data_IF_222458956769
#
_entry.id   IF_222458956769
#
_cell.length_a   1.000
_cell.length_b   1.000
_cell.length_c   1.000
_cell.angle_alpha   90.00
_cell.angle_beta   90.00
_cell.angle_gamma   90.00
#
_symmetry.space_group_name_H-M   'P 1'
#
loop_
_entity.id
_entity.type
_entity.pdbx_description
1 polymer ?
#
# COMPACT_ATOMS: atom_id res chain seq x y z
N UNK A 1 -27.53 -44.62 -9.87
CA UNK A 1 -26.15 -44.19 -10.34
C UNK A 1 -25.27 -43.98 -9.24
N UNK A 2 -24.18 -44.16 -8.36
CA UNK A 2 -23.67 -43.68 -7.32
C UNK A 2 -22.51 -42.92 -8.46
N UNK A 3 -22.25 -41.44 -7.53
CA UNK A 3 -20.95 -40.67 -8.52
C UNK A 3 -20.03 -41.37 -6.73
N UNK A 4 -19.09 -41.40 -7.46
CA UNK A 4 -17.75 -41.63 -6.35
C UNK A 4 -16.82 -39.74 -6.52
N UNK A 5 -17.00 -39.38 -5.03
CA UNK A 5 -15.84 -37.98 -5.33
C UNK A 5 -14.79 -38.84 -5.10
N UNK A 6 -14.08 -37.98 -6.39
CA UNK A 6 -12.78 -38.40 -6.08
C UNK A 6 -12.23 -36.76 -6.44
N UNK A 7 -11.16 -36.24 -5.39
CA UNK A 7 -10.86 -35.33 -4.97
C UNK A 7 -9.77 -35.36 -5.87
N UNK A 8 -8.45 -35.04 -6.84
CA UNK A 8 -7.23 -35.03 -7.18
C UNK A 8 -6.49 -34.73 -5.75
N UNK A 9 -5.19 -35.29 -5.83
CA UNK A 9 -4.33 -34.98 -4.98
C UNK A 9 -3.73 -33.66 -5.55
N UNK A 10 -3.44 -32.63 -4.63
CA UNK A 10 -3.65 -31.01 -5.13
C UNK A 10 -4.52 -30.46 -5.46
N UNK A 11 -5.69 -30.47 -5.54
CA UNK A 11 -7.22 -29.67 -6.07
C UNK A 11 -6.89 -28.48 -5.16
N UNK A 12 -6.88 -27.72 -5.42
CA UNK A 12 -7.11 -26.36 -4.34
C UNK A 12 -8.53 -25.38 -4.66
N UNK A 13 -9.59 -25.14 -3.77
CA UNK A 13 -10.82 -24.15 -4.88
C UNK A 13 -10.20 -22.83 -4.08
N UNK A 14 -10.17 -22.36 -4.91
CA UNK A 14 -9.37 -21.18 -4.16
C UNK A 14 -10.35 -19.66 -3.94
N UNK A 15 -11.94 -20.14 -4.30
CA UNK A 15 -13.10 -19.20 -4.76
C UNK A 15 -14.60 -20.51 -4.28
N UNK A 16 -14.80 -20.57 -3.04
CA UNK A 16 -15.81 -21.61 -3.01
C UNK A 16 -17.12 -20.45 -3.20
N UNK A 17 -18.49 -21.39 -3.52
CA UNK A 17 -19.57 -20.29 -3.71
C UNK A 17 -19.88 -19.99 -2.12
N UNK A 18 -21.04 -19.05 -2.20
CA UNK A 18 -21.19 -18.68 -1.36
C UNK A 18 -22.26 -19.51 -0.16
N UNK A 19 -22.73 -20.79 -1.09
CA UNK A 19 -22.97 -21.76 -0.21
C UNK A 19 -21.99 -22.48 0.61
N UNK A 20 -21.10 -22.62 -0.15
CA UNK A 20 -20.01 -23.86 0.47
C UNK A 20 -19.65 -23.01 1.84
N UNK A 21 -19.49 -21.55 1.80
CA UNK A 21 -18.59 -20.51 2.38
C UNK A 21 -19.77 -20.73 4.00
N UNK A 22 -20.78 -20.60 3.43
CA UNK A 22 -22.29 -20.64 4.40
C UNK A 22 -21.71 -21.84 5.52
N UNK A 23 -21.47 -23.07 5.21
CA UNK A 23 -21.46 -24.47 5.56
C UNK A 23 -20.30 -24.42 6.40
N UNK A 24 -19.38 -23.69 5.88
CA UNK A 24 -17.86 -24.02 7.00
C UNK A 24 -18.16 -23.00 7.82
N UNK A 25 -19.00 -21.55 7.88
CA UNK A 25 -19.46 -20.92 9.02
C UNK A 25 -20.12 -21.32 10.27
N UNK A 26 -20.91 -22.21 9.58
CA UNK A 26 -21.55 -23.19 10.88
C UNK A 26 -21.52 -24.21 11.18
N UNK A 27 -20.32 -24.45 10.69
CA UNK A 27 -19.56 -25.56 11.49
C UNK A 27 -18.49 -24.73 12.38
N UNK A 28 -18.61 -23.27 12.46
CA UNK A 28 -17.53 -22.47 13.15
C UNK A 28 -16.40 -22.54 12.61
N UNK A 29 -15.73 -22.73 11.64
CA UNK A 29 -14.59 -22.10 10.92
C UNK A 29 -14.95 -20.45 10.59
N UNK A 30 -13.94 -19.46 11.28
CA UNK A 30 -13.73 -18.63 10.93
C UNK A 30 -13.53 -17.70 10.19
N UNK A 31 -14.27 -17.61 8.71
CA UNK A 31 -14.05 -17.29 8.00
C UNK A 31 -13.60 -15.24 7.62
N UNK A 32 -12.17 -14.82 8.11
CA UNK A 32 -11.51 -13.71 7.43
C UNK A 32 -12.35 -13.11 6.32
N UNK A 33 -12.32 -12.08 6.53
CA UNK A 33 -13.21 -11.58 5.30
C UNK A 33 -12.19 -10.81 4.11
N UNK A 34 -11.32 -11.27 4.59
CA UNK A 34 -9.89 -10.75 3.75
C UNK A 34 -9.87 -11.57 2.24
N UNK A 35 -10.75 -12.29 2.21
CA UNK A 35 -11.00 -12.82 0.46
C UNK A 35 -12.25 -11.49 -0.48
N UNK A 36 -11.77 -10.36 0.52
CA UNK A 36 -12.18 -9.32 -0.69
C UNK A 36 -10.85 -9.33 -1.44
N UNK A 37 -10.39 -9.79 -2.77
CA UNK A 37 -9.82 -9.29 -3.89
C UNK A 37 -10.11 -8.13 -3.98
N UNK A 38 -9.00 -7.18 -4.09
CA UNK A 38 -9.26 -5.60 -4.36
C UNK A 38 -8.96 -5.97 -5.42
N UNK A 39 -10.72 -4.89 -6.19
CA UNK A 39 -10.62 -5.55 -7.54
C UNK A 39 -9.44 -4.44 -8.49
N UNK A 40 -9.15 -5.35 -9.33
CA UNK A 40 -7.51 -5.08 -10.15
C UNK A 40 -8.44 -3.58 -11.32
N UNK A 41 -8.27 -2.15 -10.66
CA UNK A 41 -8.84 -0.99 -11.30
C UNK A 41 -8.97 -0.21 -10.23
N UNK A 42 -8.62 0.12 -9.08
CA UNK A 42 -8.78 1.06 -7.73
C UNK A 42 -7.88 0.52 -7.76
N UNK A 43 -5.96 1.33 -8.46
CA UNK A 43 -4.87 1.11 -7.37
C UNK A 43 -4.75 2.57 -6.40
N UNK A 44 -5.11 2.41 -5.10
CA UNK A 44 -4.15 3.43 -4.63
C UNK A 44 -2.84 3.83 -5.02
N UNK A 45 -2.30 4.12 -5.48
CA UNK A 45 -1.02 3.87 -6.52
C UNK A 45 -0.37 5.08 -5.19
N UNK A 46 0.35 4.51 -4.61
CA UNK A 46 1.25 5.22 -3.44
C UNK A 46 2.43 4.31 -3.55
N UNK A 47 3.70 4.53 -4.66
CA UNK A 47 4.77 3.89 -5.02
C UNK A 47 5.46 5.09 -4.83
N UNK A 48 6.97 4.56 -4.14
CA UNK A 48 8.34 5.34 -4.02
C UNK A 48 9.39 4.31 -4.78
N UNK A 49 9.96 4.79 -5.45
CA UNK A 49 11.13 4.52 -6.31
C UNK A 49 12.18 5.07 -6.83
N UNK A 50 13.36 4.74 -6.71
CA UNK A 50 13.72 3.64 -5.92
C UNK A 50 13.71 3.51 -4.09
N UNK A 51 13.53 2.32 -4.11
CA UNK A 51 13.69 1.66 -2.86
C UNK A 51 14.84 0.42 -2.45
N UNK A 52 15.94 0.76 -2.31
CA UNK A 52 16.64 1.49 -1.56
C UNK A 52 16.96 2.69 -2.46
N UNK A 53 16.85 3.79 -1.63
CA UNK A 53 17.24 5.45 -2.43
C UNK A 53 18.37 5.79 -2.49
N UNK A 54 19.37 6.72 -3.21
CA UNK A 54 20.56 6.94 -2.78
C UNK A 54 19.83 8.73 -2.81
N UNK A 55 19.98 9.81 -3.42
CA UNK A 55 19.49 10.54 -3.47
C UNK A 55 18.69 11.19 -3.38
N UNK A 56 17.82 10.76 -4.51
CA UNK A 56 16.69 11.32 -5.09
C UNK A 56 15.69 10.22 -5.29
N UNK A 57 14.62 9.96 -4.49
CA UNK A 57 13.43 9.33 -5.35
C UNK A 57 12.45 10.01 -6.07
N UNK A 58 11.26 8.88 -6.65
CA UNK A 58 10.26 9.65 -7.38
C UNK A 58 8.92 8.90 -6.07
N UNK A 59 7.88 9.47 -6.20
CA UNK A 59 6.98 9.32 -5.20
C UNK A 59 5.58 9.65 -6.09
N UNK A 60 5.07 8.24 -6.70
CA UNK A 60 3.80 8.21 -7.51
C UNK A 60 2.66 8.06 -6.24
N UNK A 61 1.78 8.98 -6.58
CA UNK A 61 0.61 9.04 -5.89
C UNK A 61 -0.61 9.25 -6.74
N UNK A 62 -1.64 8.32 -6.65
CA UNK A 62 -3.18 8.52 -6.78
C UNK A 62 -4.05 9.33 -6.06
N UNK A 63 -4.01 10.53 -6.63
CA UNK A 63 -4.97 11.64 -5.42
C UNK A 63 -6.16 11.42 -5.65
N UNK A 64 -6.77 10.73 -4.63
CA UNK A 64 -8.12 10.89 -4.55
C UNK A 64 -9.30 12.14 -4.70
N UNK A 65 -8.50 13.35 -3.86
CA UNK A 65 -9.22 14.41 -3.36
C UNK A 65 -8.22 15.44 -3.53
N UNK A 66 -8.81 16.30 -4.74
CA UNK A 66 -8.18 17.40 -5.02
C UNK A 66 -7.86 18.56 -3.59
N UNK A 67 -6.64 18.30 -3.03
CA UNK A 67 -6.41 19.78 -2.22
C UNK A 67 -4.80 20.18 -1.67
N UNK A 68 -4.51 20.41 -1.10
CA UNK A 68 -3.00 20.42 -0.49
C UNK A 68 -2.79 19.50 0.32
N UNK A 69 -1.68 19.10 -0.39
CA UNK A 69 -0.49 17.77 -0.08
C UNK A 69 0.79 18.66 0.81
N UNK A 70 1.13 17.35 1.81
CA UNK A 70 2.54 17.49 2.07
C UNK A 70 2.90 16.50 2.70
N UNK A 71 4.51 16.57 2.46
CA UNK A 71 5.39 15.25 2.49
C UNK A 71 6.15 15.44 3.82
N UNK A 72 6.37 14.37 4.59
CA UNK A 72 7.50 14.58 5.64
C UNK A 72 7.97 13.23 5.89
N UNK A 73 9.34 12.97 5.82
CA UNK A 73 10.03 11.92 6.64
C UNK A 73 10.40 12.05 7.94
N UNK A 74 10.46 10.98 8.79
CA UNK A 74 10.49 11.10 9.66
C UNK A 74 11.87 9.71 10.12
N UNK A 75 12.58 9.69 11.47
CA UNK A 75 13.37 8.66 11.31
C UNK A 75 12.75 7.37 12.65
N UNK A 76 13.20 6.65 13.02
CA UNK A 76 12.21 5.52 13.81
C UNK A 76 11.79 5.77 15.37
N UNK A 77 12.49 6.82 15.80
CA UNK A 77 12.15 7.44 16.93
C UNK A 77 11.11 8.97 16.69
N UNK A 78 10.64 9.05 15.88
CA UNK A 78 9.43 9.75 15.49
C UNK A 78 9.77 11.09 15.25
N UNK A 79 11.34 11.42 15.13
CA UNK A 79 12.12 12.97 14.91
C UNK A 79 11.77 13.08 13.06
N UNK A 80 11.05 14.09 13.01
CA UNK A 80 10.75 14.58 11.73
C UNK A 80 12.17 15.46 11.22
N UNK A 81 12.35 14.87 9.72
CA UNK A 81 13.40 15.35 9.47
C UNK A 81 13.33 15.88 7.74
N UNK A 82 12.46 16.07 7.26
CA UNK A 82 12.03 16.68 6.07
C UNK A 82 10.22 16.44 6.21
N UNK A 83 10.19 18.00 5.78
CA UNK A 83 8.35 18.03 5.45
C UNK A 83 8.87 19.24 4.45
N UNK A 84 8.29 18.91 3.33
CA UNK A 84 7.97 19.25 1.82
C UNK A 84 6.52 19.75 1.34
N UNK A 85 6.00 21.11 1.09
CA UNK A 85 5.04 20.82 0.94
C UNK A 85 4.93 20.86 -0.90
N UNK A 86 4.10 20.03 -0.85
CA UNK A 86 3.83 19.75 -2.57
C UNK A 86 2.82 20.19 -3.15
N UNK A 87 2.22 21.27 -2.21
CA UNK A 87 1.27 21.87 -3.15
C UNK A 87 -0.41 21.19 -3.46
N UNK A 88 -1.35 22.18 -4.15
CA UNK A 88 -2.57 21.91 -4.05
C UNK A 88 -2.32 21.02 -5.67
N UNK A 89 -2.92 19.63 -5.47
CA UNK A 89 -3.12 18.68 -5.95
C UNK A 89 -4.58 18.15 -6.52
N UNK A 90 -4.76 18.32 -8.03
CA UNK A 90 -5.84 18.47 -8.11
C UNK A 90 -5.92 16.49 -8.12
N UNK A 91 -7.27 15.92 -8.61
CA UNK A 91 -7.79 14.53 -8.28
C UNK A 91 -6.94 13.79 -9.57
N UNK A 92 -6.05 13.03 -9.76
CA UNK A 92 -5.35 11.90 -10.45
C UNK A 92 -4.25 11.66 -10.38
N UNK A 93 -3.51 10.84 -10.74
CA UNK A 93 -1.84 10.74 -10.96
C UNK A 93 -1.23 11.75 -11.02
N UNK A 94 -0.17 11.64 -9.87
CA UNK A 94 0.87 12.87 -9.39
C UNK A 94 2.23 11.98 -9.62
N UNK A 95 3.33 12.11 -9.88
CA UNK A 95 4.47 12.33 -9.41
C UNK A 95 5.73 13.21 -9.12
N UNK A 96 6.19 13.30 -7.89
CA UNK A 96 6.76 14.26 -6.79
C UNK A 96 8.26 13.46 -7.13
N UNK A 97 9.11 14.65 -7.28
CA UNK A 97 10.71 14.34 -7.20
C UNK A 97 10.95 14.81 -5.56
N UNK A 98 11.56 13.90 -5.00
CA UNK A 98 12.13 14.19 -3.10
C UNK A 98 13.37 14.15 -3.62
N UNK A 99 13.87 15.14 -3.03
CA UNK A 99 15.47 15.61 -2.16
C UNK A 99 15.87 14.98 -1.24
N UNK A 100 16.45 13.44 -1.03
CA UNK A 100 16.51 13.05 0.00
C UNK A 100 18.46 12.93 0.51
N UNK A 101 18.83 13.80 -0.46
CA UNK A 101 19.97 14.67 -0.26
C UNK A 101 20.93 15.10 1.52
N UNK A 102 19.82 15.58 2.23
CA UNK A 102 20.67 15.64 3.00
C UNK A 102 20.13 15.16 4.08
N UNK A 103 19.42 13.75 4.32
CA UNK A 103 19.03 12.55 4.91
C UNK A 103 20.27 11.88 5.33
N UNK A 104 20.74 11.61 6.64
CA UNK A 104 21.35 10.65 6.77
C UNK A 104 21.23 8.76 6.07
N UNK A 105 22.02 7.99 6.02
CA UNK A 105 21.36 7.04 6.07
C UNK A 105 20.82 5.87 6.95
N UNK A 106 19.82 5.17 6.19
CA UNK A 106 19.45 4.50 7.53
C UNK A 106 17.84 4.19 6.88
N UNK A 107 16.50 3.66 8.10
CA UNK A 107 15.46 3.44 7.82
C UNK A 107 14.46 4.54 7.97
N UNK A 108 13.68 5.14 7.23
CA UNK A 108 12.69 6.25 7.63
C UNK A 108 11.14 6.08 7.10
N UNK A 109 10.38 6.37 7.66
CA UNK A 109 8.89 6.61 6.84
C UNK A 109 8.92 7.90 6.48
N UNK A 110 8.14 7.79 5.36
CA UNK A 110 7.76 8.58 4.04
C UNK A 110 6.20 9.05 4.78
N UNK A 111 5.44 9.88 4.62
CA UNK A 111 4.28 10.22 5.04
C UNK A 111 3.95 11.50 4.41
N UNK A 112 2.54 10.99 3.38
CA UNK A 112 1.85 11.87 2.76
C UNK A 112 0.53 12.25 3.38
N UNK A 113 0.05 13.31 3.81
CA UNK A 113 -0.97 14.25 4.17
C UNK A 113 -1.37 14.81 3.56
N UNK A 114 -2.96 14.48 3.13
CA UNK A 114 -3.55 15.39 2.41
C UNK A 114 -5.13 15.55 2.96
N UNK A 115 -6.38 16.05 2.40
CA UNK A 115 -7.48 15.78 2.79
C UNK A 115 -8.45 14.24 2.89
N UNK A 116 -8.21 14.43 4.44
CA UNK A 116 -9.05 12.77 4.82
C UNK A 116 -8.03 11.90 4.57
N UNK A 117 -6.58 11.79 4.30
CA UNK A 117 -5.99 10.84 3.85
C UNK A 117 -4.43 10.93 4.24
N UNK A 118 -4.02 9.80 4.98
CA UNK A 118 -3.09 9.70 5.28
C UNK A 118 -1.85 8.68 4.80
N UNK A 119 -0.90 8.22 4.09
CA UNK A 119 -0.73 7.40 3.57
C UNK A 119 0.77 7.20 4.24
N UNK A 120 1.52 6.38 4.64
CA UNK A 120 2.47 6.05 5.20
C UNK A 120 3.75 5.28 4.33
N UNK A 121 4.88 4.75 3.87
CA UNK A 121 5.54 4.32 3.86
C UNK A 121 6.82 3.75 3.50
N UNK A 122 7.40 2.86 3.82
CA UNK A 122 8.72 2.94 4.34
C UNK A 122 9.81 3.37 3.19
N UNK A 123 10.90 3.86 3.83
CA UNK A 123 11.93 4.13 3.26
C UNK A 123 13.27 4.04 3.77
N UNK A 124 14.20 3.32 2.69
CA UNK A 124 15.85 2.93 3.20
C UNK A 124 16.39 4.10 2.37
N UNK A 125 17.21 4.71 2.74
CA UNK A 125 18.53 5.52 2.47
C UNK A 125 20.10 4.81 2.70
N UNK A 126 20.81 5.03 1.90
CA UNK A 126 21.71 4.28 1.63
C UNK A 126 22.73 5.54 1.18
N UNK A 127 23.68 5.71 1.70
CA UNK A 127 25.29 6.28 1.18
C UNK A 127 25.37 5.91 -0.22
N UNK A 128 26.07 6.32 -1.47
CA UNK A 128 26.56 6.02 -2.60
C UNK A 128 28.01 5.45 -2.71
#
# INVERSE_FOLDING_TARGET
SLMTPFIPDGAVEHEPGPVTLGILQDIGWTLSPTALVKLPGTSDLFRLAPNPVLNEANLDLEVQESGWYNCRVFDLSGRLLLNEALGYLPTGPHTERLNLSEIPEGLYLLQVEGPGTLHTQRLIRMNP
#
